data_IF_250911126053
#
_entry.id   IF_250911126053
#
_cell.length_a   1.000
_cell.length_b   1.000
_cell.length_c   1.000
_cell.angle_alpha   90.00
_cell.angle_beta   90.00
_cell.angle_gamma   90.00
#
_symmetry.space_group_name_H-M   'P 1'
#
loop_
_entity.id
_entity.type
_entity.pdbx_description
1 polymer ?
#
# COMPACT_ATOMS: atom_id res chain seq x y z
N UNK A 1 -1.80 -11.70 -5.25
CA UNK A 1 -0.56 -11.68 -4.79
C UNK A 1 -0.32 -10.79 -4.09
N UNK A 2 1.23 -9.67 -3.97
CA UNK A 2 1.33 -9.23 -2.80
C UNK A 2 0.67 -7.28 -3.17
N UNK A 3 0.77 -7.06 -4.49
CA UNK A 3 0.25 -5.72 -4.99
C UNK A 3 -1.25 -6.12 -5.32
N UNK A 4 -1.85 -4.94 -4.33
CA UNK A 4 -3.16 -4.81 -4.22
C UNK A 4 -4.06 -3.55 -4.30
N UNK A 5 -5.15 -3.39 -4.40
CA UNK A 5 -5.83 -2.16 -4.64
C UNK A 5 -5.46 -1.04 -4.31
N UNK A 6 -5.16 -1.64 -2.46
CA UNK A 6 -4.89 -0.43 -1.56
C UNK A 6 -3.45 -0.65 -1.27
N UNK A 7 -2.86 -0.58 -2.23
CA UNK A 7 -1.30 -0.60 -1.72
C UNK A 7 -0.67 -2.34 -1.80
N UNK A 8 0.73 -2.39 -1.26
CA UNK A 8 1.11 -3.44 -1.52
C UNK A 8 1.29 -4.07 0.10
N UNK A 9 0.11 -5.87 0.06
CA UNK A 9 0.48 -6.78 1.46
C UNK A 9 1.77 -6.81 2.03
N UNK A 10 1.72 -6.82 3.38
CA UNK A 10 3.65 -7.43 4.07
C UNK A 10 3.65 -8.67 3.72
N UNK A 11 3.00 -9.46 3.26
CA UNK A 11 3.10 -10.73 3.51
C UNK A 11 1.53 -11.66 2.54
N UNK A 12 1.72 -12.47 1.94
CA UNK A 12 0.73 -13.59 1.80
C UNK A 12 0.38 -14.53 2.78
N UNK A 13 1.13 -14.53 3.90
CA UNK A 13 0.56 -15.09 5.33
C UNK A 13 -0.64 -14.83 5.56
N UNK A 14 -1.92 -15.63 6.01
CA UNK A 14 -3.19 -15.47 6.83
C UNK A 14 -4.03 -14.92 5.28
N UNK A 15 -3.30 -15.02 3.84
CA UNK A 15 -4.23 -14.26 2.61
C UNK A 15 -5.16 -15.60 2.82
N UNK A 16 -6.33 -15.26 2.67
CA UNK A 16 -7.76 -16.29 3.08
C UNK A 16 -7.06 -17.16 1.39
N UNK A 17 -6.49 -19.16 1.75
CA UNK A 17 -7.21 -19.94 0.77
C UNK A 17 -8.47 -20.08 0.67
N UNK A 18 -8.98 -20.60 1.47
CA UNK A 18 -10.44 -20.94 1.96
C UNK A 18 -10.79 -20.48 3.65
N UNK A 19 -11.91 -20.75 4.11
CA UNK A 19 -12.56 -20.55 5.48
C UNK A 19 -11.89 -19.96 6.29
N UNK A 20 -10.41 -20.14 6.42
CA UNK A 20 -10.09 -20.23 7.81
C UNK A 20 -9.07 -18.60 8.25
N UNK A 21 -9.24 -18.63 9.74
CA UNK A 21 -8.55 -16.77 9.84
C UNK A 21 -7.55 -16.55 9.14
N UNK A 22 -7.67 -15.35 8.40
CA UNK A 22 -6.60 -14.57 8.29
C UNK A 22 -5.94 -14.54 10.20
N UNK A 23 -4.22 -14.57 9.43
CA UNK A 23 -3.63 -14.55 10.94
C UNK A 23 -3.85 -13.32 11.62
N UNK A 24 -4.16 -12.98 13.18
CA UNK A 24 -4.18 -11.93 13.72
C UNK A 24 -2.95 -11.39 13.93
N UNK A 25 -2.09 -11.07 13.05
CA UNK A 25 -0.88 -10.45 13.16
C UNK A 25 -0.56 -8.89 11.97
N UNK A 26 -0.17 -8.34 13.14
CA UNK A 26 0.34 -6.91 12.47
C UNK A 26 1.08 -7.20 11.43
N UNK A 27 1.67 -7.69 10.97
CA UNK A 27 2.75 -7.61 9.67
C UNK A 27 2.02 -8.97 8.45
N UNK A 28 0.98 -9.36 8.96
CA UNK A 28 0.57 -9.77 7.84
C UNK A 28 -0.78 -9.65 7.16
N UNK A 29 -1.27 -10.14 6.32
CA UNK A 29 -2.53 -9.86 4.86
C UNK A 29 -3.55 -9.77 5.82
N UNK A 30 -4.07 -8.91 5.89
CA UNK A 30 -4.47 -7.86 4.56
C UNK A 30 -3.52 -6.19 4.99
N UNK A 31 -2.67 -6.36 5.78
CA UNK A 31 -2.42 -4.75 6.70
C UNK A 31 -1.19 -4.64 5.43
N UNK A 32 -1.50 -2.86 5.12
CA UNK A 32 -0.21 -2.93 4.07
C UNK A 32 0.47 -1.44 4.95
N UNK A 33 1.90 -1.40 5.48
CA UNK A 33 2.30 0.05 5.80
C UNK A 33 3.52 0.35 5.56
N UNK A 34 2.72 1.60 5.50
CA UNK A 34 3.56 2.70 4.69
C UNK A 34 4.83 2.37 4.21
N UNK A 35 6.21 1.98 5.64
CA UNK A 35 7.43 2.66 5.19
C UNK A 35 7.92 1.33 3.89
N UNK A 36 7.11 -0.14 3.49
CA UNK A 36 6.65 -0.75 2.73
C UNK A 36 6.97 -0.22 1.54
N UNK A 37 5.40 0.30 1.22
CA UNK A 37 4.89 0.99 0.37
C UNK A 37 6.48 2.07 -0.37
N UNK A 38 6.79 2.86 0.20
CA UNK A 38 7.41 3.59 0.01
C UNK A 38 8.80 2.72 -0.47
N UNK A 39 9.45 2.12 0.36
CA UNK A 39 10.37 1.45 -0.06
C UNK A 39 10.45 0.30 -1.17
N UNK A 40 9.36 -0.19 -1.34
CA UNK A 40 8.95 -0.98 -3.28
C UNK A 40 9.18 0.04 -4.16
N UNK A 41 8.05 1.13 -3.79
CA UNK A 41 8.03 1.86 -4.96
C UNK A 41 9.33 2.59 -5.93
N UNK A 42 10.15 2.85 -4.72
CA UNK A 42 11.47 3.65 -4.79
C UNK A 42 12.25 2.55 -5.02
N UNK A 43 12.59 1.41 -4.63
CA UNK A 43 13.63 0.30 -5.12
C UNK A 43 13.49 0.27 -6.43
N UNK A 44 12.01 -0.14 -6.62
CA UNK A 44 11.19 -0.47 -8.56
C UNK A 44 11.75 0.44 -9.17
N UNK A 45 11.54 1.74 -8.93
CA UNK A 45 11.82 3.04 -9.72
C UNK A 45 13.38 3.12 -10.34
N UNK A 46 14.32 2.93 -8.97
CA UNK A 46 15.71 3.50 -8.98
C UNK A 46 16.50 2.16 -9.63
N UNK A 47 15.97 0.92 -9.44
CA UNK A 47 16.96 -0.06 -9.73
C UNK A 47 16.62 -0.97 -10.90
N UNK A 48 15.22 -0.83 -11.47
CA UNK A 48 14.71 -1.46 -12.18
C UNK A 48 15.20 -1.76 -13.14
N UNK A 49 15.74 -2.96 -14.38
CA UNK A 49 15.98 -3.03 -15.68
C UNK A 49 15.41 -2.48 -16.66
N UNK A 50 14.90 -1.95 -16.58
CA UNK A 50 13.58 -0.83 -17.85
C UNK A 50 12.96 -1.76 -18.35
N UNK A 51 12.93 -3.68 -18.03
CA UNK A 51 12.03 -4.54 -18.50
C UNK A 51 10.28 -4.32 -17.94
N UNK A 52 9.32 -5.06 -19.17
CA UNK A 52 8.14 -5.05 -19.17
C UNK A 52 7.74 -5.95 -17.95
N UNK A 53 6.84 -5.81 -16.85
CA UNK A 53 6.46 -6.55 -16.18
C UNK A 53 4.52 -6.73 -15.93
N UNK A 54 3.94 -7.48 -16.21
CA UNK A 54 2.91 -7.97 -16.65
C UNK A 54 1.99 -7.52 -15.01
N UNK A 55 1.15 -6.28 -14.34
CA UNK A 55 0.71 -6.25 -13.45
C UNK A 55 -0.58 -5.78 -13.72
N UNK A 56 -1.85 -6.59 -13.06
CA UNK A 56 -3.68 -6.07 -12.75
C UNK A 56 -3.40 -6.20 -14.69
N UNK A 57 -3.30 -7.15 -15.72
CA UNK A 57 -3.36 -7.33 -16.87
C UNK A 57 -2.82 -5.94 -17.84
N UNK A 58 -2.11 -5.27 -17.36
CA UNK A 58 -1.42 -3.89 -17.74
C UNK A 58 0.56 -4.97 -18.23
N UNK A 59 1.13 -4.29 -18.92
CA UNK A 59 2.28 -4.16 -19.07
C UNK A 59 2.97 -2.83 -18.84
N UNK A 60 3.57 -2.90 -17.94
CA UNK A 60 4.43 -1.89 -17.11
C UNK A 60 5.98 -1.84 -17.31
N UNK A 61 6.58 -0.74 -17.47
CA UNK A 61 7.79 -0.81 -17.39
C UNK A 61 8.05 -0.40 -15.43
N UNK A 62 8.95 -0.35 -15.11
CA UNK A 62 9.20 -0.35 -13.67
C UNK A 62 8.95 1.26 -12.80
N UNK A 63 8.99 1.91 -13.85
CA UNK A 63 8.54 3.72 -13.54
C UNK A 63 6.90 3.31 -13.67
N UNK A 64 6.40 2.55 -14.19
CA UNK A 64 4.75 2.10 -14.33
C UNK A 64 4.33 1.42 -12.71
N UNK A 65 5.02 0.72 -12.55
CA UNK A 65 5.26 -0.56 -11.25
C UNK A 65 4.91 0.46 -10.22
N UNK A 66 6.08 1.25 -10.24
CA UNK A 66 6.49 1.92 -8.80
C UNK A 66 5.24 3.13 -8.56
N UNK A 67 4.62 3.62 -9.83
CA UNK A 67 3.69 4.43 -9.72
C UNK A 67 2.87 4.28 -9.65
N UNK A 68 2.32 2.54 -9.79
CA UNK A 68 1.11 1.93 -9.24
C UNK A 68 1.01 1.39 -7.70
N UNK A 69 2.16 1.06 -7.07
CA UNK A 69 2.56 1.21 -5.88
C UNK A 69 1.82 2.68 -5.48
N UNK A 70 2.40 3.94 -5.62
CA UNK A 70 2.31 4.82 -5.02
C UNK A 70 0.78 5.19 -5.17
N UNK A 71 0.52 5.23 -6.14
CA UNK A 71 -1.24 5.55 -6.79
C UNK A 71 -2.09 4.93 -5.70
N UNK A 72 -1.66 3.45 -5.40
CA UNK A 72 -3.07 2.62 -4.69
C UNK A 72 -2.52 2.92 -3.56
N UNK A 73 -1.78 3.13 -2.69
CA UNK A 73 -1.37 3.56 -1.08
C UNK A 73 -1.94 5.04 -1.28
N UNK A 74 -1.51 6.35 -1.89
CA UNK A 74 -2.05 7.11 -1.79
C UNK A 74 -3.67 7.58 -1.91
N UNK A 75 -4.02 6.98 -2.70
CA UNK A 75 -5.57 6.87 -2.79
C UNK A 75 -6.09 6.33 -1.73
N UNK A 76 -5.45 4.94 -1.04
CA UNK A 76 -6.25 4.07 -0.09
C UNK A 76 -6.14 5.00 1.38
N UNK A 77 -5.33 5.93 1.63
CA UNK A 77 -4.82 7.24 2.57
C UNK A 77 -5.59 8.30 2.26
N UNK A 78 -5.63 8.55 0.90
CA UNK A 78 -6.95 9.55 0.52
C UNK A 78 -8.44 9.27 0.93
N UNK A 79 -8.87 8.25 0.69
CA UNK A 79 -9.78 7.54 0.52
C UNK A 79 -10.51 7.82 2.58
N UNK A 80 -9.65 7.00 3.06
CA UNK A 80 -9.57 6.34 4.63
C UNK A 80 -9.32 8.32 5.34
N UNK A 81 -9.36 9.26 4.60
CA UNK A 81 -9.13 10.51 5.40
C UNK A 81 -9.94 11.23 5.11
N UNK A 82 -10.83 11.38 3.49
CA UNK A 82 -12.30 11.92 3.53
C UNK A 82 -13.02 10.92 4.06
N UNK A 83 -13.14 9.62 4.05
CA UNK A 83 -13.96 9.25 5.30
C UNK A 83 -14.74 9.68 6.67
N UNK A 84 -13.23 9.37 7.34
CA UNK A 84 -13.16 9.78 8.45
C UNK A 84 -12.01 10.87 9.30
N UNK A 85 -11.65 11.88 8.56
CA UNK A 85 -10.85 12.52 8.49
C UNK A 85 -9.64 12.59 9.22
N UNK A 86 -8.82 10.84 8.98
CA UNK A 86 -7.69 10.47 9.70
C UNK A 86 -7.08 9.64 8.81
N UNK A 87 -5.79 9.43 8.81
CA UNK A 87 -5.09 8.29 7.79
C UNK A 87 -4.46 7.48 9.25
N UNK A 88 -4.68 5.87 8.88
CA UNK A 88 -4.25 5.06 10.22
C UNK A 88 -2.38 4.95 9.67
N UNK A 89 -1.89 4.41 11.23
CA UNK A 89 -0.32 3.48 11.26
C UNK A 89 -0.58 2.33 10.19
N UNK A 90 -1.25 1.31 9.72
CA UNK A 90 -1.82 0.47 8.65
C UNK A 90 -2.98 1.01 8.31
N UNK A 91 -2.72 0.78 6.71
CA UNK A 91 -3.73 0.63 5.73
C UNK A 91 -4.54 -0.70 5.58
N UNK A 92 -5.42 -1.29 4.47
CA UNK A 92 -6.14 -2.22 4.30
C UNK A 92 -5.24 -2.60 2.56
N UNK A 93 -4.51 -3.45 1.91
CA UNK A 93 -4.07 -3.41 1.01
C UNK A 93 -5.18 -3.84 0.01
N UNK A 94 -5.78 -4.87 0.28
CA UNK A 94 -6.84 -5.09 -0.33
C UNK A 94 -8.20 -4.76 -0.44
N UNK A 95 -8.16 -2.96 0.53
CA UNK A 95 -9.96 -2.94 0.74
C UNK A 95 -9.13 -1.18 0.42
N UNK A 96 -9.16 -0.29 -0.67
CA UNK A 96 -8.87 0.85 -0.67
C UNK A 96 -9.18 1.76 0.43
N UNK A 97 -9.16 2.61 1.45
CA UNK A 97 -9.90 3.25 2.16
C UNK A 97 -10.14 2.90 3.48
N UNK A 98 -9.68 1.51 3.72
CA UNK A 98 -9.79 1.09 5.32
C UNK A 98 -8.59 0.54 5.95
N UNK A 99 -8.45 0.70 6.88
CA UNK A 99 -7.51 0.61 7.70
C UNK A 99 -7.43 -0.87 8.09
N UNK A 100 -5.84 -1.37 8.13
CA UNK A 100 -5.44 -2.73 9.33
C UNK A 100 -5.32 -2.84 10.36
N UNK A 101 -5.31 -4.23 10.93
CA UNK A 101 -5.82 -4.36 12.04
C UNK A 101 -4.66 -5.77 12.49
N UNK A 102 -5.23 -6.66 13.59
CA UNK A 102 -4.49 -7.20 14.31
C UNK A 102 -3.55 -6.67 15.27
N UNK A 103 -2.65 -7.99 16.13
CA UNK A 103 -1.71 -7.48 17.10
C UNK A 103 -2.11 -7.40 18.48
N UNK A 104 -1.77 -6.85 19.08
CA UNK A 104 -1.08 -6.77 20.54
C UNK A 104 -2.29 -5.55 21.05
N UNK A 105 -2.22 -4.32 20.17
CA UNK A 105 -2.86 -3.63 20.93
C UNK A 105 -3.91 -3.03 19.38
N UNK A 106 -4.76 -1.57 20.05
CA UNK A 106 -5.56 -0.93 18.70
C UNK A 106 -5.20 -0.12 17.84
N UNK A 107 -5.48 -0.46 16.60
CA UNK A 107 -5.04 0.38 15.45
C UNK A 107 -4.80 2.08 15.75
N UNK A 108 -3.63 2.65 15.31
CA UNK A 108 -3.27 4.36 16.19
C UNK A 108 -3.41 4.98 14.63
N UNK A 109 -3.99 6.27 14.78
CA UNK A 109 -4.29 7.17 14.23
C UNK A 109 -3.27 8.49 13.87
N UNK A 110 -3.29 9.27 12.92
CA UNK A 110 -2.75 10.05 12.51
C UNK A 110 -1.27 10.16 12.23
N UNK A 111 -0.43 8.75 12.24
CA UNK A 111 0.61 8.49 11.96
C UNK A 111 2.01 8.94 11.23
N UNK A 112 2.74 8.92 11.95
CA UNK A 112 3.85 10.07 11.32
C UNK A 112 4.35 9.23 9.82
N UNK A 113 4.55 8.04 9.48
CA UNK A 113 4.82 7.34 8.49
C UNK A 113 4.28 7.61 7.77
N UNK A 114 2.85 7.58 7.79
CA UNK A 114 1.91 7.27 7.27
C UNK A 114 1.50 8.70 6.43
N UNK A 115 1.59 9.68 7.51
CA UNK A 115 1.59 11.08 6.88
C UNK A 115 3.09 11.45 5.86
N UNK A 116 3.50 10.89 6.12
CA UNK A 116 5.26 11.10 5.76
C UNK A 116 5.51 10.51 3.98
N UNK A 117 5.41 9.22 4.04
CA UNK A 117 4.97 8.43 2.96
C UNK A 117 4.27 9.03 2.29
N UNK A 118 2.77 9.17 2.51
CA UNK A 118 2.00 10.02 1.17
C UNK A 118 2.37 11.16 0.51
N UNK A 119 3.34 11.74 1.17
CA UNK A 119 3.65 13.44 0.91
C UNK A 119 5.00 13.40 0.15
N UNK A 120 5.73 12.20 0.56
CA UNK A 120 7.21 11.63 -0.56
C UNK A 120 7.04 10.93 -1.61
N UNK A 121 5.26 10.72 -1.94
CA UNK A 121 4.99 9.69 -2.93
C UNK A 121 4.20 10.55 -3.55
N UNK A 122 3.42 11.50 -3.19
CA UNK A 122 3.38 12.72 -3.87
C UNK A 122 4.28 13.65 -4.44
N UNK A 123 5.29 13.78 -3.79
CA UNK A 123 6.22 14.23 -4.28
C UNK A 123 6.83 13.92 -5.89
N UNK A 124 7.28 12.68 -5.62
CA UNK A 124 7.90 11.93 -6.37
C UNK A 124 7.18 11.42 -7.49
N UNK A 125 5.92 11.52 -7.61
CA UNK A 125 5.09 10.88 -8.69
C UNK A 125 3.83 11.91 -9.35
N UNK A 126 3.75 13.21 -8.04
CA UNK A 126 2.23 13.56 -8.29
C UNK A 126 2.07 14.51 -9.15
N UNK A 127 3.54 14.67 -10.74
CA UNK A 127 3.42 15.24 -11.82
C UNK A 127 2.37 14.37 -12.25
N UNK A 128 2.29 13.30 -12.35
CA UNK A 128 1.45 12.22 -13.65
C UNK A 128 -0.06 11.77 -12.77
N UNK A 129 -0.66 12.62 -12.02
CA UNK A 129 -1.71 12.21 -11.08
C UNK A 129 -2.12 10.84 -10.78
N UNK A 130 -2.08 11.16 -9.05
CA UNK A 130 -1.83 10.15 -8.33
C UNK A 130 -3.53 9.84 -7.51
N UNK A 131 -4.27 10.87 -7.76
CA UNK A 131 -5.71 11.06 -7.11
C UNK A 131 -7.22 11.02 -7.94
#
# INVERSE_FOLDING_TARGET
GLVQPGGVAVSTTGMPASSEPVTAQQWDWPNAWAPLQHMLSEGVRKYGDGSLVLLNGSSLDHTGVARYIARSFVRSCYLAWRSGGVMHEKMRADVPGDFGGGGEYTPQVGFGWTNGVCLELLKIHGGEALI
#
